data_IF_318204648708
#
_entry.id   IF_318204648708
#
_cell.length_a   1.000
_cell.length_b   1.000
_cell.length_c   1.000
_cell.angle_alpha   90.00
_cell.angle_beta   90.00
_cell.angle_gamma   90.00
#
_symmetry.space_group_name_H-M   'P 1'
#
loop_
_entity.id
_entity.type
_entity.pdbx_description
1 polymer ?
#
# COMPACT_ATOMS: atom_id res chain seq x y z
N UNK A 1 5.09 9.01 -4.87
CA UNK A 1 6.11 8.65 -4.59
C UNK A 1 5.35 7.75 -3.52
N UNK A 2 5.98 6.68 -3.82
CA UNK A 2 5.56 5.26 -2.65
C UNK A 2 6.43 4.36 -2.25
N UNK A 3 6.63 4.53 -0.99
CA UNK A 3 7.99 3.75 -0.43
C UNK A 3 7.30 3.11 0.84
N UNK A 4 7.53 1.61 -0.04
CA UNK A 4 7.53 0.82 1.36
C UNK A 4 8.40 0.61 2.15
N UNK A 5 7.63 0.64 3.78
CA UNK A 5 8.53 0.74 5.08
C UNK A 5 8.43 -0.89 5.91
N UNK A 6 7.40 -1.84 5.57
CA UNK A 6 7.43 -3.10 5.82
C UNK A 6 6.08 -3.84 5.25
N UNK A 7 6.59 -5.40 5.56
CA UNK A 7 6.14 -6.34 5.16
C UNK A 7 5.57 -7.21 6.13
N UNK A 8 4.68 -7.65 6.50
CA UNK A 8 3.88 -8.58 6.99
C UNK A 8 2.74 -9.73 6.90
N UNK A 9 2.17 -10.66 6.81
CA UNK A 9 1.23 -11.22 6.43
C UNK A 9 0.12 -11.02 7.64
N UNK A 10 -0.93 -10.86 7.13
CA UNK A 10 -2.07 -10.87 8.47
C UNK A 10 -2.85 -12.41 8.66
N UNK A 11 -3.52 -12.49 9.46
CA UNK A 11 -4.12 -13.62 9.77
C UNK A 11 -4.57 -14.42 8.79
N UNK A 12 -5.38 -13.63 7.77
CA UNK A 12 -5.97 -14.15 7.01
C UNK A 12 -4.91 -14.81 5.88
N UNK A 13 -3.50 -14.57 6.00
CA UNK A 13 -2.86 -14.66 5.00
C UNK A 13 -2.63 -13.76 3.69
N UNK A 14 -3.25 -12.38 4.06
CA UNK A 14 -2.70 -11.34 2.98
C UNK A 14 -1.43 -11.10 3.21
N UNK A 15 -0.70 -10.66 2.03
CA UNK A 15 0.17 -9.55 2.41
C UNK A 15 0.13 -8.35 2.65
N UNK A 16 0.13 -7.81 4.03
CA UNK A 16 0.03 -6.49 3.75
C UNK A 16 1.57 -5.60 4.37
N UNK A 17 1.50 -4.90 3.04
CA UNK A 17 2.59 -3.87 3.21
C UNK A 17 2.48 -2.15 3.81
N UNK A 18 3.30 -1.61 4.64
CA UNK A 18 3.24 -0.54 5.14
C UNK A 18 4.14 0.24 4.59
N UNK A 19 3.49 1.23 3.91
CA UNK A 19 3.67 2.33 2.70
C UNK A 19 3.52 4.13 3.22
N UNK A 20 4.72 4.48 3.16
CA UNK A 20 4.52 5.77 3.26
C UNK A 20 4.16 6.05 1.61
N UNK A 21 3.41 7.15 1.75
CA UNK A 21 2.67 7.87 0.05
C UNK A 21 2.26 9.06 0.55
N UNK A 22 2.98 9.73 -1.07
CA UNK A 22 3.27 11.27 -1.25
C UNK A 22 2.67 11.37 -2.31
N UNK A 23 1.45 11.98 -2.70
CA UNK A 23 0.89 12.44 -3.65
C UNK A 23 0.89 14.12 -4.04
N UNK A 24 1.25 14.51 -5.08
CA UNK A 24 1.02 15.68 -5.50
C UNK A 24 0.61 15.87 -7.01
N UNK A 25 -0.12 17.22 -7.29
CA UNK A 25 -0.65 17.16 -8.53
C UNK A 25 0.16 17.83 -8.91
N UNK A 26 -0.05 18.04 -10.24
CA UNK A 26 0.18 18.49 -11.81
C UNK A 26 1.29 19.52 -11.68
N UNK A 27 0.77 20.58 -10.44
CA UNK A 27 1.63 22.01 -10.59
C UNK A 27 2.80 21.27 -9.55
N UNK A 28 3.02 20.30 -8.75
CA UNK A 28 4.08 19.77 -7.26
C UNK A 28 3.57 20.09 -6.62
N UNK A 29 2.35 20.67 -5.99
CA UNK A 29 1.72 21.24 -4.93
C UNK A 29 1.45 20.14 -3.90
N UNK A 30 1.79 19.50 -2.84
CA UNK A 30 1.19 18.26 -2.16
C UNK A 30 0.08 18.13 -1.72
N UNK A 31 -0.92 16.92 -1.85
CA UNK A 31 -2.12 16.41 -1.86
C UNK A 31 -1.98 15.74 -0.67
N UNK A 32 -1.26 14.42 -0.48
CA UNK A 32 -1.22 13.57 0.21
C UNK A 32 0.23 13.30 0.92
N UNK A 33 0.05 13.54 2.18
CA UNK A 33 1.83 12.89 2.96
C UNK A 33 0.73 11.50 4.02
N UNK A 34 0.65 10.89 3.44
CA UNK A 34 0.44 9.87 4.68
C UNK A 34 1.09 8.24 4.86
N UNK A 35 0.47 7.10 5.98
CA UNK A 35 0.92 6.21 5.92
C UNK A 35 -0.55 5.31 5.77
N UNK A 36 -0.44 4.90 4.60
CA UNK A 36 -1.10 3.40 4.20
C UNK A 36 -0.97 1.76 4.29
N UNK A 37 -1.76 1.02 4.68
CA UNK A 37 -1.55 -0.67 4.05
C UNK A 37 -2.11 -0.56 2.92
N UNK A 38 -1.04 -1.09 2.18
CA UNK A 38 -1.63 -2.33 0.91
C UNK A 38 -1.80 -3.56 0.91
N UNK A 39 -2.66 -3.94 0.92
CA UNK A 39 -3.24 -5.97 1.27
C UNK A 39 -3.50 -6.25 0.02
N UNK A 40 -2.39 -7.33 0.04
CA UNK A 40 -2.10 -7.96 -1.42
C UNK A 40 -3.07 -9.90 -1.09
N UNK A 41 -3.63 -9.68 -2.02
CA UNK A 41 -4.39 -11.48 -1.95
C UNK A 41 -3.75 -11.81 -3.59
N UNK A 42 -2.73 -13.37 -2.72
CA UNK A 42 -2.74 -14.03 -4.58
C UNK A 42 -3.35 -15.59 -4.70
N UNK A 43 -3.57 -15.52 -5.72
CA UNK A 43 -3.77 -16.58 -6.38
C UNK A 43 -2.85 -16.98 -7.67
N UNK A 44 -2.27 -17.80 -7.38
CA UNK A 44 -1.19 -18.94 -8.06
C UNK A 44 0.25 -17.97 -8.60
N UNK A 45 0.44 -17.54 -7.40
CA UNK A 45 1.65 -16.74 -7.48
C UNK A 45 1.29 -15.32 -7.90
N UNK A 46 0.30 -15.04 -8.57
CA UNK A 46 0.05 -13.86 -8.87
C UNK A 46 -1.04 -12.94 -8.01
N UNK A 47 -1.32 -11.50 -8.13
CA UNK A 47 -1.73 -10.55 -7.23
C UNK A 47 -3.63 -10.45 -8.21
N UNK A 48 -4.11 -11.39 -6.86
CA UNK A 48 -5.70 -11.98 -7.45
C UNK A 48 -6.44 -9.83 -7.21
N UNK A 49 -5.87 -9.20 -5.69
CA UNK A 49 -6.38 -8.38 -5.57
C UNK A 49 -5.69 -7.56 -4.66
N UNK A 50 -5.89 -5.88 -4.75
CA UNK A 50 -5.19 -5.41 -3.96
C UNK A 50 -6.21 -4.09 -3.26
N UNK A 51 -6.18 -4.04 -2.03
CA UNK A 51 -6.58 -3.57 -1.39
C UNK A 51 -6.10 -2.16 -0.64
N UNK A 52 -6.57 -0.56 -0.41
CA UNK A 52 -5.99 0.54 0.19
C UNK A 52 -6.49 0.72 1.48
N UNK A 53 -5.86 0.86 2.99
CA UNK A 53 -6.42 1.15 3.91
C UNK A 53 -5.53 2.38 4.72
N UNK A 54 -6.21 2.58 5.41
CA UNK A 54 -5.62 3.72 5.84
C UNK A 54 -5.43 3.03 7.01
N UNK A 55 -3.75 3.16 7.88
CA UNK A 55 -2.60 2.71 8.61
C UNK A 55 -3.91 2.98 10.14
#
# INVERSE_FOLDING_TARGET
>A
HVEPQGFQPDESGRMVVAVHQVVRDLDGNLMVDQMVHHMYTFADGLIERMDIQEA
#
